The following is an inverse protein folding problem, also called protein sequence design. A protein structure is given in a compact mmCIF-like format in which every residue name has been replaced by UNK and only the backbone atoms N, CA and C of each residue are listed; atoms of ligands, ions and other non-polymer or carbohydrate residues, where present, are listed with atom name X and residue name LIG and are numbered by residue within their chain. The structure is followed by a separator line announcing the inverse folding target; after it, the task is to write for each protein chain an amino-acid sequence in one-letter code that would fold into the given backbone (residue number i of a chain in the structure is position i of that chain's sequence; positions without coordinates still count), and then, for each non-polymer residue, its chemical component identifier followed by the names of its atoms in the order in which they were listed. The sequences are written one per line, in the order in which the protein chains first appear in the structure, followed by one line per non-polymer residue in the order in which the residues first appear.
data_IF_693963603360
#
_entry.id   IF_693963603360
#
_cell.length_a   1.000
_cell.length_b   1.000
_cell.length_c   1.000
_cell.angle_alpha   90.00
_cell.angle_beta   90.00
_cell.angle_gamma   90.00
#
_symmetry.space_group_name_H-M   'P 1'
#
loop_
_entity.id
_entity.type
_entity.pdbx_description
1 polymer ?
#
# COMPACT_ATOMS: atom_id res chain seq x y z
N UNK A 1 76.84 -34.47 2.69
CA UNK A 1 76.60 -34.01 4.12
C UNK A 1 76.43 -32.79 4.40
N UNK A 2 76.01 -31.91 4.02
CA UNK A 2 75.22 -31.12 4.57
C UNK A 2 73.84 -30.62 4.39
N UNK A 3 73.19 -30.71 6.21
CA UNK A 3 72.44 -29.29 6.55
C UNK A 3 71.67 -28.64 5.64
N UNK A 4 70.52 -28.83 6.17
CA UNK A 4 69.65 -27.31 6.71
C UNK A 4 68.44 -27.71 7.05
N UNK A 5 67.64 -28.38 8.35
CA UNK A 5 66.61 -28.01 8.96
C UNK A 5 66.01 -26.48 8.85
N UNK A 6 64.91 -26.47 8.14
CA UNK A 6 64.12 -25.16 8.02
C UNK A 6 62.65 -25.61 8.69
N UNK A 7 62.55 -25.44 9.69
CA UNK A 7 60.83 -25.33 10.38
C UNK A 7 60.09 -24.64 9.65
N UNK A 8 59.17 -24.59 8.92
CA UNK A 8 58.24 -23.86 8.41
C UNK A 8 56.76 -23.55 9.55
N UNK A 9 56.90 -22.44 10.28
CA UNK A 9 55.88 -22.23 11.21
C UNK A 9 54.45 -21.90 10.14
N UNK A 10 53.43 -22.35 10.41
CA UNK A 10 52.24 -22.38 9.98
C UNK A 10 51.80 -21.07 10.13
N UNK A 11 51.07 -20.24 9.34
CA UNK A 11 49.90 -19.05 9.46
C UNK A 11 48.61 -19.69 8.78
N UNK A 12 47.64 -20.16 9.62
CA UNK A 12 46.68 -19.93 9.34
C UNK A 12 45.87 -18.54 8.72
N UNK A 13 45.66 -17.94 7.82
CA UNK A 13 44.83 -16.62 7.25
C UNK A 13 43.19 -17.17 7.65
N UNK A 14 42.87 -16.23 8.71
CA UNK A 14 41.67 -16.46 8.75
C UNK A 14 41.32 -15.36 7.88
N UNK A 15 40.62 -15.57 7.04
CA UNK A 15 39.71 -14.67 6.35
C UNK A 15 38.55 -14.23 6.88
N UNK A 16 38.33 -12.85 6.98
CA UNK A 16 37.40 -12.31 8.01
C UNK A 16 36.24 -11.84 6.78
N UNK A 17 35.40 -12.73 6.39
CA UNK A 17 34.59 -12.32 5.33
C UNK A 17 33.90 -11.20 5.43
N UNK A 18 34.08 -9.74 5.06
CA UNK A 18 33.42 -8.62 5.67
C UNK A 18 32.02 -8.87 4.38
N UNK A 19 31.29 -8.98 5.16
CA UNK A 19 29.45 -8.79 4.71
C UNK A 19 29.17 -6.95 4.53
N UNK A 20 29.82 -6.92 2.80
CA UNK A 20 29.21 -5.39 2.56
C UNK A 20 27.92 -5.44 2.35
N UNK A 21 27.23 -5.32 3.24
CA UNK A 21 25.74 -4.47 3.11
C UNK A 21 25.51 -3.11 2.70
N UNK A 22 24.41 -3.31 1.44
CA UNK A 22 24.52 -1.45 1.40
C UNK A 22 24.21 -0.55 2.85
N UNK A 23 25.46 0.25 3.40
CA UNK A 23 24.91 0.60 4.21
C UNK A 23 23.64 1.58 3.86
N UNK A 24 22.32 1.72 4.10
CA UNK A 24 21.47 2.60 3.93
C UNK A 24 21.72 3.94 4.61
N UNK A 25 22.33 4.79 4.20
CA UNK A 25 22.83 5.95 4.64
C UNK A 25 21.61 6.72 5.05
N UNK A 26 21.14 6.17 6.38
CA UNK A 26 20.27 7.30 7.15
C UNK A 26 20.30 8.78 7.42
N UNK A 27 19.36 9.30 6.03
CA UNK A 27 20.11 11.02 6.22
C UNK A 27 19.71 11.17 6.88
N UNK A 28 21.09 11.68 8.65
CA UNK A 28 20.57 12.65 9.57
C UNK A 28 21.10 13.66 9.03
N UNK A 29 20.50 14.69 9.09
CA UNK A 29 20.50 16.26 8.69
C UNK A 29 21.65 16.91 10.05
N UNK A 30 22.07 17.75 9.78
CA UNK A 30 23.20 18.92 10.46
C UNK A 30 21.99 19.43 11.20
N UNK A 31 22.47 19.65 12.38
CA UNK A 31 21.55 20.56 13.42
C UNK A 31 21.47 22.05 13.81
N UNK A 32 22.78 22.23 13.07
CA UNK A 32 23.13 23.49 12.59
C UNK A 32 22.78 24.74 12.08
N UNK A 33 22.31 25.66 12.69
CA UNK A 33 21.70 27.34 12.68
C UNK A 33 20.46 26.57 11.50
N UNK A 34 19.38 27.33 12.21
CA UNK A 34 18.41 27.96 11.57
C UNK A 34 17.04 26.65 10.78
N UNK A 35 16.41 25.95 11.52
CA UNK A 35 15.26 25.90 11.35
C UNK A 35 14.44 24.68 11.83
N UNK A 36 13.41 24.82 12.30
CA UNK A 36 12.69 23.86 13.05
C UNK A 36 11.98 22.58 13.13
N UNK A 37 10.71 22.41 13.40
CA UNK A 37 10.17 21.02 13.35
C UNK A 37 9.97 20.65 11.69
N UNK A 38 10.54 19.25 11.58
CA UNK A 38 10.20 19.14 9.87
C UNK A 38 8.91 18.96 9.39
N UNK A 39 8.57 19.06 8.27
CA UNK A 39 7.35 18.85 8.13
C UNK A 39 6.94 17.82 7.39
N UNK A 40 5.61 17.54 6.89
CA UNK A 40 5.41 15.73 6.28
C UNK A 40 6.02 15.56 5.04
N UNK A 41 5.70 16.92 4.43
CA UNK A 41 6.24 17.17 3.00
C UNK A 41 7.63 16.40 3.03
N UNK A 42 8.29 16.91 3.77
CA UNK A 42 9.65 16.65 4.56
C UNK A 42 10.54 14.76 4.46
N UNK A 43 9.03 14.61 5.46
CA UNK A 43 9.63 13.48 6.88
C UNK A 43 8.93 12.35 6.30
N UNK A 44 7.28 12.67 6.04
CA UNK A 44 6.47 11.38 5.51
C UNK A 44 7.22 10.48 4.89
N UNK A 45 6.95 9.16 5.08
CA UNK A 45 7.03 7.96 4.50
C UNK A 45 6.27 6.34 4.50
N UNK A 46 6.85 5.77 3.80
CA UNK A 46 5.60 4.28 3.55
C UNK A 46 4.12 5.55 2.73
N UNK A 47 3.32 4.32 3.95
CA UNK A 47 1.46 4.64 3.34
C UNK A 47 1.36 6.20 3.58
N UNK A 48 1.94 6.97 4.79
CA UNK A 48 1.29 7.79 5.63
C UNK A 48 2.17 9.08 3.87
N UNK A 49 3.27 8.65 3.19
CA UNK A 49 3.32 9.29 2.15
C UNK A 49 2.56 8.96 0.88
N UNK A 50 2.26 8.19 0.60
CA UNK A 50 1.77 7.37 -0.36
C UNK A 50 0.18 8.14 -0.73
N UNK A 51 -0.39 8.34 0.54
CA UNK A 51 -1.88 8.75 1.00
C UNK A 51 -2.15 10.06 0.90
N UNK A 52 -1.17 10.77 1.44
CA UNK A 52 -0.84 12.85 1.14
C UNK A 52 -0.74 12.87 -0.05
N UNK A 53 0.24 12.04 -0.96
CA UNK A 53 0.15 12.23 -2.61
C UNK A 53 -1.08 11.73 -3.06
N UNK A 54 -1.96 10.99 -2.95
CA UNK A 54 -2.97 10.45 -3.88
C UNK A 54 -3.52 11.95 -3.58
N UNK A 55 -3.90 12.13 -1.79
CA UNK A 55 -4.95 13.04 -1.50
C UNK A 55 -4.72 14.38 -2.44
N UNK A 56 -3.92 14.52 -2.65
CA UNK A 56 -3.29 16.02 -3.75
C UNK A 56 -3.30 15.76 -4.96
N UNK A 57 -3.23 14.95 -5.41
CA UNK A 57 -4.30 14.42 -6.40
C UNK A 57 -5.95 14.26 -6.48
N UNK A 58 -6.03 14.58 -5.81
CA UNK A 58 -7.73 14.13 -5.87
C UNK A 58 -7.88 12.46 -5.62
N UNK A 59 -6.91 11.31 -5.60
CA UNK A 59 -7.30 10.08 -5.60
C UNK A 59 -7.75 9.94 -4.31
N UNK A 60 -8.12 8.39 -4.18
CA UNK A 60 -8.57 7.90 -2.66
C UNK A 60 -7.92 6.29 -3.29
N UNK A 61 -6.84 5.73 -3.15
CA UNK A 61 -6.32 4.59 -3.35
C UNK A 61 -6.66 3.88 -2.16
N UNK A 62 -6.47 4.13 -1.55
CA UNK A 62 -6.70 3.57 0.39
C UNK A 62 -7.99 4.13 0.78
N UNK A 63 -9.03 4.00 0.08
CA UNK A 63 -10.41 4.10 0.35
C UNK A 63 -10.67 4.69 1.98
N UNK A 64 -9.80 6.43 2.10
CA UNK A 64 -10.33 7.03 3.24
C UNK A 64 -11.58 7.83 3.30
N UNK A 65 -11.94 7.74 1.80
CA UNK A 65 -13.34 8.45 1.76
C UNK A 65 -14.31 7.62 1.63
N UNK A 66 -15.95 7.80 1.97
CA UNK A 66 -16.85 7.18 1.53
C UNK A 66 -17.13 7.58 0.10
N UNK A 67 -17.51 6.44 -0.53
CA UNK A 67 -18.00 6.49 -2.58
C UNK A 67 -18.82 7.37 -2.23
N UNK A 68 -18.94 7.95 -3.69
CA UNK A 68 -20.21 8.79 -3.94
C UNK A 68 -20.88 7.80 -4.47
N UNK A 69 -22.08 7.55 -4.31
CA UNK A 69 -23.35 7.09 -5.34
C UNK A 69 -23.65 7.66 -6.31
N UNK A 70 -23.80 6.62 -7.68
CA UNK A 70 -24.56 6.77 -8.43
C UNK A 70 -26.07 6.67 -8.74
N UNK A 71 -26.87 6.58 -9.72
CA UNK A 71 -28.09 6.45 -9.60
C UNK A 71 -28.76 5.20 -9.04
N UNK A 72 -27.49 4.10 -9.48
CA UNK A 72 -27.89 2.62 -9.19
C UNK A 72 -28.46 1.94 -10.22
N UNK A 73 -28.94 2.39 -11.00
CA UNK A 73 -29.78 2.12 -12.20
C UNK A 73 -28.74 1.12 -13.06
N UNK A 74 -29.05 0.27 -14.09
CA UNK A 74 -28.79 -0.84 -14.77
C UNK A 74 -27.73 -0.14 -15.70
N UNK A 75 -27.73 0.90 -16.39
CA UNK A 75 -26.96 2.02 -17.51
C UNK A 75 -26.32 2.51 -16.60
N UNK A 76 -26.27 3.14 -15.39
CA UNK A 76 -25.82 3.56 -14.48
C UNK A 76 -25.43 2.86 -12.89
N UNK A 77 -24.67 2.20 -12.76
CA UNK A 77 -24.58 1.44 -11.69
C UNK A 77 -23.00 1.80 -10.76
N UNK A 78 -23.56 1.83 -9.84
CA UNK A 78 -22.56 2.00 -8.54
C UNK A 78 -21.11 0.83 -8.97
N UNK A 79 -20.06 1.73 -9.27
CA UNK A 79 -18.83 0.86 -9.95
C UNK A 79 -18.33 1.08 -8.36
N UNK A 80 -17.55 -0.07 -8.09
CA UNK A 80 -16.68 -0.81 -6.87
C UNK A 80 -15.47 -1.47 -7.34
N UNK A 81 -14.40 -0.39 -7.12
CA UNK A 81 -13.40 -0.87 -7.68
C UNK A 81 -12.94 -1.66 -6.32
N UNK A 82 -11.67 -2.85 -6.98
CA UNK A 82 -11.80 -3.97 -6.03
C UNK A 82 -9.94 -4.61 -6.91
N UNK A 83 -9.38 -4.53 -5.94
CA UNK A 83 -7.99 -5.63 -6.77
C UNK A 83 -7.83 -7.08 -6.55
N UNK A 84 -9.08 -7.68 -6.55
CA UNK A 84 -9.30 -8.81 -6.31
C UNK A 84 -10.73 -9.45 -7.31
N UNK A 85 -11.05 -10.53 -7.81
CA UNK A 85 -12.63 -10.78 -8.37
C UNK A 85 -13.46 -10.83 -7.96
N UNK A 86 -13.43 -10.00 -6.30
CA UNK A 86 -14.42 -10.01 -5.65
C UNK A 86 -14.49 -8.99 -4.38
N UNK A 87 -15.59 -7.96 -3.82
CA UNK A 87 -15.30 -6.97 -2.93
C UNK A 87 -16.65 -7.47 -2.44
N UNK A 88 -16.45 -6.78 -1.26
CA UNK A 88 -17.50 -7.42 -0.22
C UNK A 88 -18.49 -5.61 -0.05
N UNK A 89 -19.48 -5.54 -0.26
CA UNK A 89 -20.47 -4.14 -0.67
C UNK A 89 -21.41 -3.89 0.58
N UNK A 90 -21.66 -3.19 1.61
CA UNK A 90 -22.36 -3.08 2.34
C UNK A 90 -23.37 -1.51 1.53
N UNK A 91 -24.53 -2.13 1.63
CA UNK A 91 -25.90 -1.69 0.83
C UNK A 91 -26.31 -0.63 1.86
N UNK A 92 -26.37 0.64 2.13
CA UNK A 92 -28.00 1.29 2.66
C UNK A 92 -28.73 1.79 1.76
N UNK A 93 -29.79 0.99 1.59
CA UNK A 93 -30.81 1.03 0.94
C UNK A 93 -31.93 2.49 0.46
N UNK A 94 -31.79 3.28 1.98
CA UNK A 94 -32.32 4.36 2.16
C UNK A 94 -31.42 5.05 3.35
N UNK A 95 -31.98 6.47 3.00
CA UNK A 95 -30.67 7.78 3.88
C UNK A 95 -30.62 6.71 5.06
N UNK A 96 -31.55 7.00 5.92
CA UNK A 96 -31.94 6.40 7.69
C UNK A 96 -32.05 4.97 7.81
N UNK A 97 -31.76 4.07 6.71
CA UNK A 97 -31.85 2.82 7.19
C UNK A 97 -30.32 2.11 8.40
N UNK A 98 -31.09 2.10 9.24
CA UNK A 98 -30.65 1.44 10.51
C UNK A 98 -29.76 0.25 10.34
N UNK A 99 -29.61 -0.85 8.99
CA UNK A 99 -29.51 -1.64 8.28
C UNK A 99 -28.93 -1.82 7.27
N UNK A 100 -27.68 -2.29 7.39
CA UNK A 100 -26.71 -2.60 6.15
C UNK A 100 -26.90 -3.97 5.62
N UNK A 101 -27.57 -3.76 4.18
CA UNK A 101 -27.18 -4.93 3.19
C UNK A 101 -25.98 -5.43 3.02
N UNK A 102 -25.62 -6.65 3.25
CA UNK A 102 -24.06 -7.00 3.53
C UNK A 102 -24.41 -8.46 1.94
N UNK A 103 -23.29 -8.05 0.92
CA UNK A 103 -23.48 -9.37 -0.16
C UNK A 103 -22.09 -9.19 -0.73
N UNK A 104 -21.39 -10.40 -1.50
CA UNK A 104 -20.35 -10.45 -2.39
C UNK A 104 -20.29 -9.93 -3.61
N UNK A 105 -19.85 -8.69 -3.93
CA UNK A 105 -19.70 -8.68 -5.63
C UNK A 105 -18.84 -8.95 -5.70
N UNK A 106 -18.89 -10.23 -7.11
CA UNK A 106 -18.35 -10.71 -8.30
C UNK A 106 -17.75 -9.64 -9.22
N UNK A 107 -16.38 -10.07 -10.10
CA UNK A 107 -16.27 -9.79 -11.33
C UNK A 107 -17.18 -10.69 -12.32
N UNK A 108 -17.81 -9.57 -13.46
CA UNK A 108 -18.93 -10.01 -14.61
C UNK A 108 -19.72 -8.74 -14.75
N UNK A 109 -20.75 -9.27 -14.80
CA UNK A 109 -21.86 -8.59 -14.91
C UNK A 109 -22.36 -7.59 -13.63
N UNK A 110 -23.31 -6.49 -13.87
CA UNK A 110 -23.49 -5.89 -12.92
C UNK A 110 -24.68 -6.94 -11.69
N UNK A 111 -24.56 -6.86 -10.75
CA UNK A 111 -25.16 -7.43 -9.27
C UNK A 111 -25.85 -6.81 -8.81
N UNK A 112 -27.15 -6.66 -8.67
CA UNK A 112 -28.03 -6.05 -7.67
C UNK A 112 -28.03 -6.92 -6.13
N UNK A 113 -28.22 -5.28 -5.47
CA UNK A 113 -28.82 -5.67 -3.65
C UNK A 113 -29.60 -6.51 -3.60
N UNK A 114 -29.41 -7.52 -2.71
CA UNK A 114 -31.05 -8.38 -2.52
C UNK A 114 -32.23 -7.44 -1.68
N UNK A 115 -32.10 -6.83 -1.50
CA UNK A 115 -33.33 -5.96 -0.83
C UNK A 115 -33.88 -4.55 -1.87
N UNK A 116 -33.17 -3.85 -2.06
CA UNK A 116 -34.02 -2.59 -2.90
C UNK A 116 -33.62 -2.72 -4.12
N UNK A 117 -32.72 -3.70 -4.89
CA UNK A 117 -32.24 -4.19 -6.23
C UNK A 117 -31.36 -2.93 -6.80
N UNK A 118 -30.68 -2.10 -6.67
CA UNK A 118 -29.70 -0.99 -6.45
C UNK A 118 -28.35 -1.69 -7.23
N UNK A 119 -28.28 -1.27 -8.43
CA UNK A 119 -27.07 -2.31 -9.26
C UNK A 119 -25.66 -1.89 -8.66
N UNK A 120 -24.63 -3.08 -8.99
CA UNK A 120 -23.30 -2.84 -8.31
C UNK A 120 -22.67 -3.52 -9.45
N UNK A 121 -21.02 -2.68 -9.57
CA UNK A 121 -20.53 -3.43 -10.61
C UNK A 121 -18.72 -3.23 -10.43
N UNK A 122 -18.19 -4.48 -10.15
CA UNK A 122 -16.98 -4.39 -10.09
C UNK A 122 -16.02 -3.85 -11.17
N UNK A 123 -15.16 -3.54 -10.62
CA UNK A 123 -14.11 -2.80 -11.82
C UNK A 123 -12.93 -3.08 -11.32
N UNK A 124 -11.81 -3.23 -11.99
CA UNK A 124 -10.31 -3.64 -11.68
C UNK A 124 -10.08 -2.51 -11.21
N UNK A 125 -9.42 -2.51 -9.79
CA UNK A 125 -8.31 -1.26 -9.35
C UNK A 125 -6.98 -2.40 -8.97
N UNK A 126 -6.01 -1.28 -10.48
CA UNK A 126 -4.26 -1.50 -9.63
C UNK A 126 -4.04 -0.08 -8.53
N UNK A 127 -3.64 -1.35 -7.43
CA UNK A 127 -2.52 0.05 -6.87
C UNK A 127 -1.40 -0.46 -7.37
N UNK A 128 -0.56 1.14 -7.39
CA UNK A 128 0.81 1.08 -7.48
C UNK A 128 1.68 0.90 -6.10
N UNK A 129 2.37 -0.05 -5.99
CA UNK A 129 2.99 0.12 -4.52
C UNK A 129 4.55 0.44 -5.43
#
# INVERSE_FOLDING_TARGET
MASRLLRGAGALAAQALRVRGPSGVAAVRSMASGGGVPTDDEQATGLEREIMLAARKGLDPYNVLAPKGTSGTKEDPNLVPSITNKRIVGCICEEDNTSVVWFWLHEGEAQRCPRCGAHYKLVPHQLAH
#
